data_IF_362956880772
#
_entry.id   IF_362956880772
#
_cell.length_a   1.000
_cell.length_b   1.000
_cell.length_c   1.000
_cell.angle_alpha   90.00
_cell.angle_beta   90.00
_cell.angle_gamma   90.00
#
_symmetry.space_group_name_H-M   'P 1'
#
loop_
_entity.id
_entity.type
_entity.pdbx_description
1 polymer ?
#
# COMPACT_ATOMS: atom_id res chain seq x y z
N UNK A 1 1.66 -18.69 -7.93
CA UNK A 1 2.89 -19.18 -7.30
C UNK A 1 3.92 -17.98 -6.81
N UNK A 2 3.65 -16.95 -6.93
CA UNK A 2 4.23 -15.30 -6.33
C UNK A 2 3.55 -14.80 -4.99
N UNK A 3 2.09 -14.92 -5.26
CA UNK A 3 1.58 -14.96 -3.90
C UNK A 3 1.30 -15.99 -2.57
N UNK A 4 1.71 -16.85 -2.95
CA UNK A 4 2.30 -18.03 -1.88
C UNK A 4 3.62 -17.93 -1.40
N UNK A 5 4.46 -17.49 -1.70
CA UNK A 5 6.07 -17.03 -1.75
C UNK A 5 6.16 -15.78 -1.17
N UNK A 6 4.98 -15.06 -1.32
CA UNK A 6 4.65 -13.64 -0.27
C UNK A 6 5.03 -13.83 1.16
N UNK A 7 3.84 -14.69 0.93
CA UNK A 7 3.49 -15.39 2.10
C UNK A 7 4.26 -16.10 2.80
N UNK A 8 4.67 -17.37 2.68
CA UNK A 8 5.89 -17.61 3.55
C UNK A 8 6.98 -16.79 3.92
N UNK A 9 7.31 -15.80 3.07
CA UNK A 9 8.35 -14.20 3.84
C UNK A 9 7.97 -13.70 4.68
N UNK A 10 7.03 -13.24 4.89
CA UNK A 10 6.41 -12.60 6.31
C UNK A 10 6.00 -13.55 7.25
N UNK A 11 5.88 -15.06 7.01
CA UNK A 11 6.11 -15.69 8.25
C UNK A 11 7.20 -16.55 9.14
N UNK A 12 8.42 -15.60 8.67
CA UNK A 12 9.37 -15.89 9.06
C UNK A 12 9.98 -15.15 10.13
N UNK A 13 10.67 -15.83 11.41
CA UNK A 13 11.34 -15.04 12.28
C UNK A 13 13.04 -14.64 12.21
N UNK A 14 12.72 -12.99 11.99
CA UNK A 14 14.10 -12.34 13.28
C UNK A 14 15.11 -11.88 11.97
N UNK A 15 15.51 -10.18 12.99
CA UNK A 15 16.38 -9.66 12.42
C UNK A 15 16.08 -8.68 11.18
N UNK A 16 15.40 -7.60 11.53
CA UNK A 16 14.38 -6.28 10.84
C UNK A 16 14.65 -4.95 11.21
N UNK A 17 15.72 -4.75 10.92
CA UNK A 17 15.96 -3.30 11.57
C UNK A 17 15.35 -2.62 10.12
N UNK A 18 15.01 -1.26 10.73
CA UNK A 18 13.99 -0.23 9.53
C UNK A 18 15.14 0.90 9.04
N UNK A 19 15.17 0.57 7.56
CA UNK A 19 15.65 2.13 6.81
C UNK A 19 14.32 2.11 6.18
N UNK A 20 13.59 3.46 6.46
CA UNK A 20 12.95 3.96 5.52
C UNK A 20 12.62 5.73 5.41
N UNK A 21 13.24 5.46 4.34
CA UNK A 21 13.37 7.25 3.48
C UNK A 21 12.41 7.19 2.03
N UNK A 22 11.97 6.12 2.09
CA UNK A 22 11.36 6.00 0.27
C UNK A 22 9.53 5.90 0.34
N UNK A 23 9.00 6.04 0.92
CA UNK A 23 7.59 5.91 1.10
C UNK A 23 6.76 6.98 0.12
N UNK A 24 7.45 8.44 0.04
CA UNK A 24 6.68 9.57 -0.23
C UNK A 24 7.35 9.64 -1.87
N UNK A 25 8.09 9.07 -2.50
CA UNK A 25 8.32 8.86 -3.93
C UNK A 25 7.46 8.05 -4.83
N UNK A 26 7.17 6.54 -3.74
CA UNK A 26 5.74 5.67 -4.43
C UNK A 26 4.60 5.81 -4.60
N UNK A 27 4.41 6.42 -3.70
CA UNK A 27 3.22 7.51 -3.11
C UNK A 27 2.61 8.45 -4.73
N UNK A 28 3.37 9.01 -5.11
CA UNK A 28 3.67 10.00 -6.10
C UNK A 28 3.60 9.29 -7.49
N UNK A 29 4.50 8.25 -7.89
CA UNK A 29 3.94 7.23 -9.10
C UNK A 29 2.59 6.80 -9.33
N UNK A 30 2.19 6.57 -8.41
CA UNK A 30 0.61 5.70 -8.11
C UNK A 30 -0.10 6.54 -8.81
N UNK A 31 -0.20 8.17 -8.30
CA UNK A 31 -1.05 9.42 -9.25
C UNK A 31 -0.36 9.85 -10.30
N UNK A 32 0.87 10.15 -10.13
CA UNK A 32 1.69 9.92 -11.89
C UNK A 32 0.44 9.31 -13.17
N UNK A 33 0.21 8.51 -12.83
CA UNK A 33 -0.33 6.98 -13.73
C UNK A 33 -1.77 7.35 -14.30
N UNK A 34 -2.34 8.05 -13.13
CA UNK A 34 -3.81 8.18 -13.34
C UNK A 34 -4.18 9.48 -14.01
N UNK A 35 -4.83 9.60 -15.09
CA UNK A 35 -4.94 11.11 -15.43
C UNK A 35 -6.00 11.98 -14.24
N UNK A 36 -6.40 13.10 -14.77
CA UNK A 36 -6.84 13.97 -14.10
C UNK A 36 -8.80 13.48 -13.94
N UNK A 37 -8.87 13.14 -14.83
CA UNK A 37 -10.42 12.45 -14.75
C UNK A 37 -10.27 10.96 -14.25
N UNK A 38 -9.46 10.51 -13.66
CA UNK A 38 -9.57 9.24 -12.85
C UNK A 38 -9.38 9.85 -11.80
N UNK A 39 -8.69 10.30 -11.09
CA UNK A 39 -8.44 11.23 -10.18
C UNK A 39 -10.03 11.83 -9.13
N UNK A 40 -10.58 12.54 -10.47
CA UNK A 40 -11.71 13.23 -10.36
C UNK A 40 -12.96 12.40 -10.00
N UNK A 41 -12.71 11.22 -10.48
CA UNK A 41 -13.66 9.90 -10.55
C UNK A 41 -12.97 9.20 -9.16
N UNK A 42 -12.30 9.44 -8.97
CA UNK A 42 -12.11 8.17 -7.09
C UNK A 42 -12.21 9.27 -6.39
N UNK A 43 -12.50 10.18 -6.55
CA UNK A 43 -13.11 11.27 -5.08
C UNK A 43 -14.38 11.27 -5.47
N UNK A 44 -15.05 11.27 -6.78
CA UNK A 44 -16.67 11.29 -6.63
C UNK A 44 -17.03 9.87 -6.32
N UNK A 45 -16.74 8.88 -6.40
CA UNK A 45 -17.36 7.69 -6.00
C UNK A 45 -16.33 7.02 -4.50
N UNK A 46 -15.36 7.92 -4.40
CA UNK A 46 -15.15 7.38 -3.31
C UNK A 46 -15.52 8.08 -1.57
N UNK A 47 -15.64 7.18 -0.42
CA UNK A 47 -16.21 8.21 0.86
C UNK A 47 -15.00 8.28 1.37
N UNK A 48 -14.40 9.60 2.24
CA UNK A 48 -13.79 9.74 3.25
C UNK A 48 -14.10 9.37 4.56
N UNK A 49 -13.09 8.37 5.13
CA UNK A 49 -13.12 7.79 6.27
C UNK A 49 -12.22 8.73 7.17
N UNK A 50 -12.59 8.76 8.56
CA UNK A 50 -11.35 9.25 9.55
C UNK A 50 -11.48 8.27 10.63
N UNK A 51 -10.35 7.75 10.77
CA UNK A 51 -9.63 7.17 11.91
C UNK A 51 -9.44 7.67 12.95
N UNK A 52 -9.90 7.20 13.92
CA UNK A 52 -9.19 7.31 15.28
C UNK A 52 -7.79 6.86 15.75
N UNK A 53 -6.87 6.91 16.68
CA UNK A 53 -5.59 5.98 17.10
C UNK A 53 -6.03 4.39 17.39
N UNK A 54 -5.32 3.37 16.75
CA UNK A 54 -5.55 2.22 17.09
C UNK A 54 -7.30 1.51 16.41
N UNK A 55 -7.90 2.50 15.54
CA UNK A 55 -8.99 2.20 15.07
C UNK A 55 -8.62 1.04 13.39
N UNK A 56 -9.10 -0.27 13.56
CA UNK A 56 -9.14 -1.08 13.03
C UNK A 56 -9.56 -0.57 11.68
N UNK A 57 -8.72 -0.77 10.66
CA UNK A 57 -9.53 -0.31 9.12
C UNK A 57 -9.62 -1.74 8.07
N UNK A 58 -8.69 -2.78 8.11
CA UNK A 58 -8.64 -4.05 7.62
C UNK A 58 -8.16 -5.11 8.96
N UNK A 59 -9.54 -5.91 8.85
CA UNK A 59 -9.29 -7.00 9.62
C UNK A 59 -8.44 -8.20 9.35
N UNK A 60 -7.51 -8.97 9.79
CA UNK A 60 -7.30 -10.28 8.93
C UNK A 60 -7.99 -11.42 9.24
N UNK A 61 -7.99 -12.43 7.80
CA UNK A 61 -8.85 -13.16 8.30
C UNK A 61 -10.52 -12.68 7.52
N UNK A 62 -10.97 -12.06 7.61
CA UNK A 62 -12.24 -10.98 6.71
C UNK A 62 -11.92 -10.69 5.75
N UNK A 63 -13.36 -11.13 4.83
CA UNK A 63 -13.65 -10.28 3.16
C UNK A 63 -13.28 -8.85 3.54
N UNK A 64 -12.45 -8.37 2.44
CA UNK A 64 -12.27 -6.93 2.18
C UNK A 64 -12.68 -6.85 1.51
N UNK A 65 -14.45 -5.32 1.69
CA UNK A 65 -14.95 -5.33 0.68
C UNK A 65 -15.01 -3.54 0.09
N UNK A 66 -13.74 -2.95 0.18
CA UNK A 66 -13.70 -2.23 -0.39
C UNK A 66 -12.15 -2.04 -0.74
N UNK A 67 -11.33 -0.83 -1.36
CA UNK A 67 -9.79 -0.19 -1.70
C UNK A 67 -9.87 0.65 -0.92
N UNK A 68 -8.52 1.26 -0.40
CA UNK A 68 -8.80 2.47 0.72
C UNK A 68 -6.87 2.97 -0.16
N UNK A 69 -7.15 4.43 0.19
CA UNK A 69 -6.22 5.09 0.03
C UNK A 69 -5.88 6.11 1.12
N UNK A 70 -4.84 5.91 1.55
CA UNK A 70 -4.02 7.03 2.91
C UNK A 70 -4.30 8.03 2.24
N UNK A 71 -4.99 9.19 2.85
CA UNK A 71 -5.10 10.64 2.23
C UNK A 71 -3.76 11.83 3.18
N UNK A 72 -3.63 10.36 4.86
CA UNK A 72 -3.21 11.43 5.53
C UNK A 72 -3.27 10.77 6.77
N UNK A 73 -2.53 10.59 7.76
CA UNK A 73 -1.32 9.73 8.54
C UNK A 73 -0.82 8.75 8.66
N UNK A 74 -0.78 7.66 9.37
CA UNK A 74 0.05 7.05 9.52
C UNK A 74 -0.85 5.45 9.76
N UNK A 75 -0.97 3.90 8.93
CA UNK A 75 -1.41 3.19 9.04
C UNK A 75 -0.03 1.88 9.33
N UNK A 76 -0.19 1.05 10.61
CA UNK A 76 0.51 -0.30 10.87
C UNK A 76 -0.37 -1.37 10.38
N UNK A 77 0.45 -2.00 9.51
CA UNK A 77 -0.06 -2.87 9.31
C UNK A 77 0.86 -4.35 10.24
N UNK A 78 -0.23 -5.67 10.79
CA UNK A 78 0.63 -6.40 11.60
C UNK A 78 -0.21 -7.98 11.53
N UNK A 79 0.65 -8.98 11.61
CA UNK A 79 0.09 -10.28 11.65
C UNK A 79 -0.22 -10.82 12.77
N UNK A 80 -1.19 -11.62 13.06
CA UNK A 80 -1.06 -12.63 13.82
C UNK A 80 0.04 -13.48 13.92
N UNK A 81 0.53 -13.78 14.96
CA UNK A 81 1.79 -14.63 15.21
C UNK A 81 1.65 -16.29 14.89
N UNK A 82 0.41 -16.35 15.01
CA UNK A 82 0.05 -18.24 15.07
C UNK A 82 0.13 -18.84 13.04
N UNK A 83 0.12 -19.91 12.89
CA UNK A 83 -0.07 -20.82 11.72
C UNK A 83 -1.57 -20.13 11.30
N UNK A 84 -2.08 -19.69 10.72
CA UNK A 84 -3.42 -19.74 10.05
C UNK A 84 -4.04 -20.35 9.70
N UNK A 85 -4.62 -21.00 10.93
CA UNK A 85 -5.74 -22.27 10.33
C UNK A 85 -6.88 -21.82 10.35
N UNK A 86 -7.59 -21.66 9.35
CA UNK A 86 -8.38 -21.51 8.65
C UNK A 86 -10.15 -21.60 9.40
N UNK A 87 -9.96 -22.54 10.01
CA UNK A 87 -11.03 -23.81 10.67
C UNK A 87 -11.09 -22.71 12.38
N UNK A 88 -9.86 -22.03 12.82
CA UNK A 88 -10.26 -21.05 14.03
C UNK A 88 -11.52 -20.10 14.00
N UNK A 89 -11.66 -19.22 12.82
CA UNK A 89 -12.40 -18.35 12.93
C UNK A 89 -13.70 -18.74 12.96
N UNK A 90 -13.84 -19.99 12.85
CA UNK A 90 -16.03 -20.42 13.13
C UNK A 90 -16.18 -20.73 14.61
N UNK A 91 -15.00 -20.96 15.55
CA UNK A 91 -15.12 -20.68 16.93
C UNK A 91 -14.55 -19.69 17.54
N UNK A 92 -13.95 -18.67 17.17
CA UNK A 92 -13.52 -17.85 18.23
C UNK A 92 -14.61 -16.56 17.72
N UNK A 93 -15.33 -16.33 18.99
CA UNK A 93 -16.45 -15.87 18.81
C UNK A 93 -15.81 -14.77 19.79
N UNK A 94 -14.49 -14.34 20.82
CA UNK A 94 -14.00 -13.44 21.93
C UNK A 94 -13.25 -12.74 21.34
N UNK A 95 -12.58 -11.95 21.58
CA UNK A 95 -11.44 -10.77 21.49
C UNK A 95 -10.22 -11.31 22.38
N UNK A 96 -9.83 -12.53 22.25
CA UNK A 96 -8.41 -12.22 22.75
C UNK A 96 -7.02 -11.56 22.37
N UNK A 97 -6.38 -10.70 23.01
CA UNK A 97 -5.96 -10.15 21.86
C UNK A 97 -4.77 -11.05 22.02
N UNK A 98 -4.94 -11.32 20.71
CA UNK A 98 -3.67 -12.06 20.08
C UNK A 98 -2.07 -10.93 19.65
N UNK A 99 -1.40 -11.68 20.05
CA UNK A 99 0.14 -11.17 20.02
C UNK A 99 0.21 -10.69 18.54
N UNK A 100 0.04 -9.38 17.95
CA UNK A 100 -0.45 -9.17 16.51
C UNK A 100 1.20 -8.59 16.50
N UNK A 101 2.22 -9.13 15.56
CA UNK A 101 3.72 -8.91 15.17
C UNK A 101 3.71 -7.55 14.35
N UNK A 102 4.06 -6.10 14.55
CA UNK A 102 4.25 -5.21 13.32
C UNK A 102 5.25 -6.04 12.09
N UNK A 103 4.13 -5.63 10.73
CA UNK A 103 4.97 -5.77 9.58
C UNK A 103 5.67 -4.62 9.07
N UNK A 104 5.03 -3.96 8.93
CA UNK A 104 4.86 -2.35 7.82
C UNK A 104 4.47 -1.30 8.81
N UNK A 105 4.62 0.38 8.05
CA UNK A 105 3.44 0.87 8.04
C UNK A 105 3.03 1.33 6.81
N UNK A 106 1.97 1.75 6.39
CA UNK A 106 1.61 2.50 5.63
C UNK A 106 1.38 3.97 5.50
N UNK A 107 1.88 4.77 4.78
CA UNK A 107 1.95 6.57 4.89
C UNK A 107 0.59 7.25 3.63
N UNK A 108 0.57 7.88 3.47
CA UNK A 108 0.32 9.14 2.61
C UNK A 108 0.49 8.77 1.26
N UNK A 109 -0.38 8.66 0.67
CA UNK A 109 -0.76 7.81 -0.72
C UNK A 109 -0.33 6.83 -1.30
N UNK A 110 -0.26 5.62 -0.48
CA UNK A 110 -0.24 4.25 -0.03
C UNK A 110 -1.49 3.66 -0.19
N UNK A 111 -1.75 2.67 -1.03
CA UNK A 111 -3.14 2.03 -1.06
C UNK A 111 -3.08 1.07 -0.15
N UNK A 112 -4.15 0.62 0.34
CA UNK A 112 -4.38 -1.06 1.44
C UNK A 112 -5.75 -1.73 0.67
N UNK A 113 -5.49 -2.94 1.27
CA UNK A 113 -6.59 -4.06 0.18
C UNK A 113 -6.13 -4.19 -1.20
N UNK A 114 -5.26 -3.62 -1.46
CA UNK A 114 -5.07 -4.05 -3.27
C UNK A 114 -4.81 -5.91 -3.28
N UNK A 115 -4.41 -6.50 -2.68
CA UNK A 115 -4.27 -7.70 -3.08
C UNK A 115 -5.40 -8.81 -2.74
N UNK A 116 -6.26 -8.38 -1.41
CA UNK A 116 -7.32 -8.74 -1.16
C UNK A 116 -8.01 -8.69 -2.18
N UNK A 117 -8.19 -7.32 -3.09
CA UNK A 117 -9.16 -7.24 -4.15
C UNK A 117 -8.84 -7.87 -5.57
N UNK A 118 -7.32 -8.36 -5.92
CA UNK A 118 -7.13 -8.52 -6.79
C UNK A 118 -7.10 -10.37 -6.67
N UNK A 119 -6.98 -10.63 -5.80
CA UNK A 119 -6.89 -12.32 -5.40
C UNK A 119 -8.55 -12.73 -4.87
N UNK A 120 -9.22 -12.06 -4.20
CA UNK A 120 -10.62 -12.39 -3.57
C UNK A 120 -10.57 -13.35 -2.18
N UNK A 121 -9.55 -13.12 -1.74
CA UNK A 121 -8.95 -14.00 -0.64
C UNK A 121 -9.44 -12.88 0.61
N UNK A 122 -9.35 -13.53 2.15
CA UNK A 122 -9.31 -12.30 3.29
C UNK A 122 -8.01 -12.43 3.16
N UNK A 123 -7.52 -11.15 4.17
CA UNK A 123 -6.31 -10.60 3.86
C UNK A 123 -5.69 -11.04 5.29
N UNK A 124 -4.48 -11.58 4.78
CA UNK A 124 -3.54 -11.95 5.76
C UNK A 124 -3.28 -11.40 7.32
N UNK A 125 -3.43 -9.99 7.70
CA UNK A 125 -2.74 -9.45 8.01
C UNK A 125 -4.14 -8.10 8.51
N UNK A 126 -3.96 -7.48 9.46
CA UNK A 126 -4.93 -6.33 10.40
C UNK A 126 -4.27 -5.67 9.79
N UNK A 127 -4.94 -4.48 9.28
CA UNK A 127 -4.43 -3.10 9.45
C UNK A 127 -5.08 -1.95 10.19
N UNK A 128 -4.60 -1.29 11.25
CA UNK A 128 -4.89 -0.12 12.32
C UNK A 128 -4.31 0.91 12.33
N UNK A 129 -5.25 2.24 12.41
CA UNK A 129 -4.29 3.54 12.27
C UNK A 129 -3.27 3.70 13.56
N UNK A 130 -2.19 4.17 13.47
CA UNK A 130 -1.68 4.49 14.68
C UNK A 130 -1.56 6.17 14.84
N UNK A 131 -2.34 6.92 14.51
CA UNK A 131 -2.64 8.25 14.83
C UNK A 131 -3.61 8.73 14.52
N UNK A 132 -4.58 10.00 14.36
CA UNK A 132 -5.36 10.38 13.30
C UNK A 132 -5.20 10.42 11.64
N UNK A 133 -6.14 9.36 11.16
CA UNK A 133 -6.04 9.16 9.65
C UNK A 133 -6.95 9.64 9.13
N UNK A 134 -6.40 10.04 8.10
CA UNK A 134 -7.65 9.86 7.13
C UNK A 134 -7.46 9.08 5.56
N UNK A 135 -8.72 8.06 5.33
CA UNK A 135 -8.44 7.23 3.79
C UNK A 135 -9.60 7.49 3.23
N UNK A 136 -9.38 7.49 1.65
CA UNK A 136 -10.79 7.50 0.78
C UNK A 136 -10.81 5.74 0.51
N UNK A 137 -11.94 5.59 0.82
CA UNK A 137 -12.68 3.83 0.66
C UNK A 137 -13.36 4.03 -0.76
N UNK A 138 -13.45 3.07 -1.49
CA UNK A 138 -13.69 2.68 -2.41
C UNK A 138 -14.37 1.55 -2.62
N UNK A 139 -15.71 1.39 -2.44
CA UNK A 139 -16.23 0.00 -2.79
C UNK A 139 -16.07 -0.65 -4.07
N UNK A 140 -15.72 -2.10 -3.71
CA UNK A 140 -15.05 -2.98 -4.49
C UNK A 140 -15.99 -3.24 -5.75
N UNK A 141 -17.63 -2.99 -5.31
CA UNK A 141 -18.51 -3.45 -6.41
C UNK A 141 -18.39 -2.38 -7.38
N UNK A 142 -18.44 -0.73 -6.90
CA UNK A 142 -18.53 0.21 -8.07
C UNK A 142 -16.99 0.43 -8.58
N UNK A 143 -15.84 0.30 -7.75
CA UNK A 143 -14.57 -0.22 -8.86
C UNK A 143 -14.48 -1.22 -9.90
N UNK A 144 -15.02 -2.03 -9.58
CA UNK A 144 -15.25 -3.09 -9.98
C UNK A 144 -15.71 -2.65 -11.19
N UNK A 145 -16.99 -2.27 -11.60
CA UNK A 145 -18.15 -1.84 -12.44
C UNK A 145 -17.49 -0.93 -13.18
N UNK A 146 -16.47 0.03 -12.60
CA UNK A 146 -15.74 0.96 -13.62
C UNK A 146 -14.59 0.65 -14.06
N UNK A 147 -13.56 -0.77 -13.80
CA UNK A 147 -12.94 -1.08 -14.89
C UNK A 147 -13.44 -1.82 -15.76
N UNK A 148 -14.97 -2.77 -15.36
CA UNK A 148 -15.66 -3.28 -16.78
C UNK A 148 -15.91 -2.40 -17.64
N UNK A 149 -16.20 -0.50 -17.26
CA UNK A 149 -17.08 -0.24 -18.44
C UNK A 149 -16.08 0.72 -19.18
N UNK A 150 -14.70 1.12 -18.20
CA UNK A 150 -13.93 2.08 -19.06
C UNK A 150 -12.64 1.51 -18.94
N UNK A 151 -12.57 0.49 -19.99
CA UNK A 151 -10.98 0.08 -20.51
C UNK A 151 -9.95 0.48 -19.93
N UNK A 152 -9.98 2.02 -20.58
CA UNK A 152 -8.63 3.18 -20.46
C UNK A 152 -8.51 3.56 -19.02
N UNK A 153 -9.48 3.49 -18.23
CA UNK A 153 -9.56 3.25 -16.39
C UNK A 153 -8.89 2.63 -15.92
N UNK A 154 -9.22 1.31 -16.70
CA UNK A 154 -8.82 -0.18 -15.96
C UNK A 154 -6.97 -0.47 -16.61
N UNK A 155 -6.70 -0.04 -17.81
CA UNK A 155 -5.12 -0.45 -17.98
C UNK A 155 -4.58 0.78 -17.48
N UNK A 156 -4.72 1.87 -16.88
CA UNK A 156 -3.84 2.87 -15.78
C UNK A 156 -4.10 2.43 -14.32
N UNK A 157 -5.04 2.44 -14.16
CA UNK A 157 -5.18 1.04 -12.76
C UNK A 157 -4.45 -0.05 -12.37
N UNK A 158 -4.24 -0.95 -13.33
CA UNK A 158 -3.78 -2.20 -13.34
C UNK A 158 -2.05 -1.85 -13.38
N UNK A 159 -1.83 -1.03 -13.89
CA UNK A 159 -0.30 -0.75 -13.84
C UNK A 159 -0.09 0.52 -12.34
N UNK A 160 -1.06 0.90 -11.88
CA UNK A 160 -1.14 1.67 -10.51
C UNK A 160 -0.40 0.55 -9.48
N UNK A 161 -1.92 -0.92 -9.84
CA UNK A 161 -1.59 -2.03 -8.96
C UNK A 161 -0.40 -2.87 -8.78
N UNK A 162 0.36 -2.97 -10.07
CA UNK A 162 1.49 -3.94 -10.25
C UNK A 162 2.56 -3.20 -9.62
N UNK A 163 2.69 -1.77 -10.07
CA UNK A 163 3.61 -0.69 -9.41
C UNK A 163 3.52 -0.95 -7.91
N UNK A 164 2.35 -1.44 -7.08
CA UNK A 164 2.45 -0.67 -5.48
C UNK A 164 2.83 -2.31 -5.47
N UNK A 165 2.62 -3.37 -5.93
CA UNK A 165 2.71 -4.75 -5.68
C UNK A 165 3.88 -5.13 -6.09
N UNK A 166 4.96 -4.53 -7.16
CA UNK A 166 6.03 -4.80 -7.05
C UNK A 166 6.80 -3.79 -5.89
N UNK A 167 7.00 -2.49 -5.58
CA UNK A 167 7.51 -1.96 -4.69
C UNK A 167 7.41 -2.95 -2.57
N UNK A 168 5.92 -3.36 -2.99
CA UNK A 168 5.67 -4.46 -1.69
C UNK A 168 6.68 -5.46 -2.31
N UNK A 169 6.69 -5.98 -2.54
CA UNK A 169 7.66 -7.07 -2.79
C UNK A 169 9.35 -6.55 -2.83
N UNK A 170 9.54 -5.28 -3.19
CA UNK A 170 11.08 -4.73 -3.42
C UNK A 170 10.95 -4.76 -1.84
N UNK A 171 10.22 -4.25 -1.27
CA UNK A 171 10.53 -4.40 0.36
C UNK A 171 10.33 -5.32 0.98
N UNK A 172 9.73 -6.22 0.76
CA UNK A 172 9.65 -7.45 1.79
C UNK A 172 11.45 -7.73 1.24
N UNK A 173 11.79 -7.62 0.04
CA UNK A 173 13.36 -8.55 -0.58
C UNK A 173 14.43 -7.49 0.13
N UNK A 174 14.10 -6.21 0.72
CA UNK A 174 14.96 -5.72 1.10
C UNK A 174 15.09 -6.18 2.44
N UNK A 175 14.28 -6.18 3.02
CA UNK A 175 13.88 -6.18 4.76
C UNK A 175 14.34 -7.82 5.05
N UNK A 176 14.43 -8.67 3.76
CA UNK A 176 15.52 -9.85 3.93
C UNK A 176 16.66 -9.78 3.66
N UNK A 177 17.41 -8.57 3.51
CA UNK A 177 18.66 -8.48 3.28
C UNK A 177 19.01 -9.50 2.01
N UNK A 178 18.11 -9.85 0.76
CA UNK A 178 18.29 -10.25 -0.43
C UNK A 178 18.82 -8.96 -1.39
N UNK A 179 18.82 -7.64 -0.93
CA UNK A 179 19.75 -6.64 -2.34
C UNK A 179 20.83 -6.36 -1.07
N UNK A 180 21.65 -6.87 -1.67
CA UNK A 180 23.07 -6.21 -1.33
C UNK A 180 23.11 -4.76 -1.81
N UNK A 181 22.85 -3.86 -1.18
CA UNK A 181 22.89 -2.20 -1.36
C UNK A 181 24.47 -2.49 -1.95
N UNK A 182 24.83 -1.70 -2.74
CA UNK A 182 26.59 -1.97 -3.13
C UNK A 182 27.00 -0.45 -2.67
N UNK A 183 26.38 0.12 -1.60
CA UNK A 183 26.95 0.86 -1.11
C UNK A 183 27.76 1.07 0.23
N UNK A 184 28.76 1.35 -0.07
CA UNK A 184 30.04 1.38 0.86
C UNK A 184 30.08 3.27 0.86
N UNK A 185 29.22 3.02 2.26
CA UNK A 185 29.07 4.94 2.69
C UNK A 185 30.12 5.98 2.52
N UNK A 186 30.83 5.73 1.91
CA UNK A 186 32.41 6.22 1.89
C UNK A 186 32.58 6.79 0.65
N UNK A 187 32.03 6.48 -0.47
CA UNK A 187 32.49 6.70 -2.25
C UNK A 187 32.20 7.78 -2.60
N UNK A 188 32.68 9.01 -2.91
CA UNK A 188 32.74 10.14 -4.15
C UNK A 188 31.32 10.08 -4.55
N UNK A 189 29.84 10.82 -4.81
CA UNK A 189 29.45 10.43 -5.91
C UNK A 189 30.02 10.58 -7.40
N UNK A 190 30.02 9.48 -8.12
CA UNK A 190 30.38 9.32 -9.37
C UNK A 190 29.30 9.30 -10.27
N UNK A 191 29.33 10.72 -10.96
CA UNK A 191 28.21 11.15 -12.36
C UNK A 191 28.03 9.95 -13.88
N UNK A 192 29.25 9.30 -13.73
CA UNK A 192 29.25 8.26 -14.42
C UNK A 192 28.91 6.67 -13.85
N UNK A 193 28.02 6.63 -12.82
CA UNK A 193 27.57 5.50 -12.13
C UNK A 193 26.10 5.58 -12.30
N UNK A 194 25.27 5.35 -13.04
CA UNK A 194 24.09 5.02 -12.66
C UNK A 194 23.63 4.13 -11.65
N UNK A 195 22.86 5.24 -10.73
CA UNK A 195 22.78 4.31 -9.39
C UNK A 195 21.49 3.27 -9.09
N UNK A 196 20.80 2.23 -8.59
CA UNK A 196 19.65 1.59 -7.98
C UNK A 196 18.59 2.76 -7.52
N UNK A 197 18.91 3.82 -7.03
CA UNK A 197 18.31 4.90 -6.15
C UNK A 197 18.31 5.99 -7.40
N UNK A 198 18.45 6.12 -8.39
CA UNK A 198 18.41 7.90 -9.18
C UNK A 198 17.42 7.36 -9.96
N UNK A 199 16.42 8.53 -9.99
CA UNK A 199 15.43 8.69 -10.61
C UNK A 199 16.05 9.14 -12.46
N UNK A 200 15.29 8.46 -13.29
CA UNK A 200 15.74 9.12 -14.72
C UNK A 200 14.41 10.53 -15.07
N UNK A 201 14.72 10.82 -16.03
CA UNK A 201 13.98 12.41 -16.18
C UNK A 201 13.01 11.78 -16.69
N UNK A 202 12.55 11.24 -17.22
CA UNK A 202 10.46 10.64 -17.04
C UNK A 202 10.34 10.15 -16.15
N UNK A 203 10.63 9.22 -14.99
CA UNK A 203 10.41 9.08 -13.58
C UNK A 203 10.14 10.90 -13.03
N UNK A 204 10.90 11.51 -12.90
CA UNK A 204 11.12 12.70 -12.38
C UNK A 204 9.62 13.54 -12.59
N UNK A 205 9.35 13.74 -13.99
CA UNK A 205 8.23 14.09 -14.82
C UNK A 205 6.95 13.43 -13.89
N UNK A 206 6.93 12.18 -13.92
CA UNK A 206 5.76 10.99 -13.26
C UNK A 206 5.69 11.53 -12.11
N UNK A 207 6.60 11.67 -11.47
CA UNK A 207 6.46 12.20 -9.55
C UNK A 207 5.91 13.26 -9.39
N UNK A 208 6.42 14.60 -10.45
CA UNK A 208 5.85 15.61 -9.92
C UNK A 208 4.65 16.07 -10.61
N UNK A 209 4.12 15.25 -11.44
CA UNK A 209 2.65 15.20 -12.10
C UNK A 209 1.93 14.59 -11.07
N UNK A 210 2.18 13.42 -10.00
CA UNK A 210 1.47 12.91 -9.34
C UNK A 210 1.53 13.59 -8.07
N UNK A 211 2.19 14.45 -7.67
CA UNK A 211 2.18 15.18 -6.68
C UNK A 211 1.06 16.56 -6.51
N UNK A 212 1.55 17.17 -7.74
CA UNK A 212 0.15 18.00 -8.29
C UNK A 212 -1.09 17.38 -7.89
N UNK A 213 -1.74 16.29 -8.53
CA UNK A 213 -2.76 15.52 -8.62
C UNK A 213 -3.16 15.12 -7.39
N UNK A 214 -2.18 14.46 -6.21
CA UNK A 214 -2.56 14.22 -4.97
C UNK A 214 -2.81 15.19 -4.43
N UNK A 215 -2.15 16.56 -4.16
CA UNK A 215 -2.10 17.46 -3.55
C UNK A 215 -3.56 17.95 -4.34
N UNK A 216 -3.99 18.27 -5.47
CA UNK A 216 -5.26 18.83 -5.48
C UNK A 216 -6.29 17.85 -5.43
N UNK A 217 -6.23 16.26 -5.49
CA UNK A 217 -7.34 15.82 -4.66
C UNK A 217 -7.68 16.19 -2.98
N UNK A 218 -6.30 16.23 -2.43
CA UNK A 218 -6.52 16.65 -0.96
C UNK A 218 -7.27 18.14 -0.67
N UNK A 219 -6.69 18.72 -1.32
CA UNK A 219 -7.80 20.30 -1.49
C UNK A 219 -8.94 20.22 -1.87
N UNK A 220 -9.68 19.67 -2.92
CA UNK A 220 -11.15 19.31 -3.20
C UNK A 220 -11.88 18.60 -2.10
N UNK A 221 -11.11 17.35 -1.72
CA UNK A 221 -11.50 17.04 -0.28
C UNK A 221 -11.53 17.80 1.23
N UNK A 222 -10.67 18.96 1.04
CA UNK A 222 -10.53 19.99 2.47
C UNK A 222 -9.42 19.24 3.37
N UNK A 223 -8.55 18.12 3.28
CA UNK A 223 -7.88 17.60 4.21
C UNK A 223 -6.46 18.59 4.39
N UNK A 224 -6.37 19.70 3.52
CA UNK A 224 -5.61 21.09 3.84
C UNK A 224 -6.11 21.79 2.74
#
# INVERSE_FOLDING_TARGET
MLSERLRQILEMPGQIQAVTEQPMKEALFVFGELRDSDVDWLIAAGEIKSLAPNEVLIHSGRPVEALYFVLDGLLLISSPEDHYNPLILCFECQEQVRAEKAIANLTRGEISGAISFLDFRPPAATVRAVNHSLVLSISRQVLATKLQQDMSFASRFYRVLAFQLSNSLQTVMSRLGCTKNTYSQHQEMDEAVEYEDELDLDSLQQVSQGAARFNWMLKRIGVI
#
